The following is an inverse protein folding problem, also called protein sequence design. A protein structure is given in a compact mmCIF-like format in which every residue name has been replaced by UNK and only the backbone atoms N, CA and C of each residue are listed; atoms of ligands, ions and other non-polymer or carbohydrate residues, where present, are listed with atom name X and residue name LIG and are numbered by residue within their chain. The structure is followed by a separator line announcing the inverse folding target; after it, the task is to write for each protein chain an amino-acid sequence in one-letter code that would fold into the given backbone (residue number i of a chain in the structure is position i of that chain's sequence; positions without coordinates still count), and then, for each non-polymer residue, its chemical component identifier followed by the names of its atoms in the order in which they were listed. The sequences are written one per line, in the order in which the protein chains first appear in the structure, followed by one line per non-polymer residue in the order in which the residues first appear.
data_IF_475982391037
#
_entry.id   IF_475982391037
#
_cell.length_a   1.000
_cell.length_b   1.000
_cell.length_c   1.000
_cell.angle_alpha   90.00
_cell.angle_beta   90.00
_cell.angle_gamma   90.00
#
_symmetry.space_group_name_H-M   'P 1'
#
loop_
_entity.id
_entity.type
_entity.pdbx_description
1 polymer ?
#
# COMPACT_ATOMS: atom_id res chain seq x y z
N UNK A 1 19.17 1.03 -0.43
CA UNK A 1 17.93 1.80 -1.14
C UNK A 1 17.80 2.74 -0.55
N UNK A 2 17.09 3.18 0.70
CA UNK A 2 16.78 4.20 1.21
C UNK A 2 16.78 6.14 0.48
N UNK A 3 18.18 6.06 0.09
CA UNK A 3 18.57 7.39 -0.28
C UNK A 3 18.71 7.33 -1.85
N UNK A 4 18.16 6.40 -2.52
CA UNK A 4 17.70 6.03 -3.49
C UNK A 4 16.13 6.39 -4.17
N UNK A 5 15.52 6.26 -2.85
CA UNK A 5 14.10 6.35 -2.95
C UNK A 5 14.00 7.97 -2.61
N UNK A 6 14.53 8.58 -1.54
CA UNK A 6 14.26 10.03 -1.16
C UNK A 6 14.97 10.80 -2.61
N UNK A 7 16.02 11.03 -3.53
CA UNK A 7 16.57 11.23 -4.68
C UNK A 7 15.58 10.91 -5.62
N UNK A 8 14.90 10.23 -5.63
CA UNK A 8 13.74 9.98 -6.52
C UNK A 8 12.29 10.72 -6.26
N UNK A 9 11.95 11.01 -4.95
CA UNK A 9 10.95 11.27 -4.44
C UNK A 9 11.34 13.25 -4.82
N UNK A 10 12.46 13.60 -4.59
CA UNK A 10 13.13 15.12 -4.23
C UNK A 10 12.43 15.28 -6.04
N UNK A 11 13.58 14.74 -7.05
CA UNK A 11 13.38 14.77 -8.40
C UNK A 11 11.92 14.95 -8.88
N UNK A 12 11.03 14.09 -8.16
CA UNK A 12 10.03 13.92 -9.31
C UNK A 12 9.20 15.27 -8.39
N UNK A 13 8.93 15.41 -7.10
CA UNK A 13 8.68 16.94 -6.55
C UNK A 13 8.87 18.01 -7.21
N UNK A 14 10.23 18.04 -7.62
CA UNK A 14 10.74 19.16 -8.15
C UNK A 14 10.03 19.57 -9.32
N UNK A 15 9.28 18.60 -10.38
CA UNK A 15 8.11 18.51 -11.42
C UNK A 15 7.60 19.42 -11.18
N UNK A 16 6.80 18.67 -10.48
CA UNK A 16 5.59 18.99 -9.55
C UNK A 16 5.91 20.54 -9.37
N UNK A 17 6.72 21.46 -8.68
CA UNK A 17 6.94 22.47 -8.45
C UNK A 17 6.32 23.47 -9.40
N UNK A 18 7.11 22.73 -11.00
CA UNK A 18 7.34 23.82 -11.73
C UNK A 18 6.04 23.85 -12.33
N UNK A 19 5.61 22.72 -12.20
CA UNK A 19 4.04 22.33 -13.16
C UNK A 19 2.67 23.00 -12.59
N UNK A 20 2.70 23.67 -10.94
CA UNK A 20 2.39 24.30 -10.83
C UNK A 20 2.17 25.97 -10.41
N UNK A 21 3.30 26.19 -11.51
CA UNK A 21 3.70 27.55 -11.20
C UNK A 21 4.65 28.11 -10.50
N UNK A 22 5.40 27.38 -9.75
CA UNK A 22 6.69 27.90 -8.47
C UNK A 22 8.06 27.47 -9.15
N UNK A 23 8.78 28.74 -8.66
CA UNK A 23 9.80 28.91 -9.08
C UNK A 23 10.75 27.33 -8.55
N UNK A 24 11.31 26.48 -8.89
CA UNK A 24 12.55 25.58 -8.63
C UNK A 24 13.27 26.08 -7.70
N UNK A 25 13.97 24.87 -7.18
CA UNK A 25 14.58 25.09 -5.40
C UNK A 25 16.23 24.97 -7.13
N UNK A 26 17.10 25.69 -6.54
CA UNK A 26 18.36 25.70 -6.93
C UNK A 26 19.12 24.75 -6.91
N UNK A 27 19.33 23.85 -6.00
CA UNK A 27 19.65 22.78 -5.41
C UNK A 27 18.46 21.76 -4.46
N UNK A 28 18.48 20.57 -5.06
CA UNK A 28 17.65 19.47 -5.30
C UNK A 28 18.19 18.87 -3.77
N UNK A 29 18.73 19.18 -2.62
CA UNK A 29 18.83 18.94 -1.51
C UNK A 29 17.97 19.11 -0.32
N UNK A 30 17.87 18.17 0.19
CA UNK A 30 16.39 18.21 1.19
C UNK A 30 16.69 19.26 1.88
N UNK A 31 17.99 19.66 3.05
CA UNK A 31 18.50 20.67 3.99
C UNK A 31 18.30 21.91 3.31
N UNK A 32 18.60 22.04 1.73
CA UNK A 32 18.48 23.36 0.78
C UNK A 32 16.90 23.59 1.04
N UNK A 33 16.42 22.87 0.74
CA UNK A 33 15.05 22.65 0.28
C UNK A 33 14.08 23.41 1.60
N UNK A 34 14.34 22.79 2.86
CA UNK A 34 13.60 23.12 3.50
C UNK A 34 13.97 24.44 4.88
N UNK A 35 15.35 24.40 4.15
CA UNK A 35 15.89 25.61 4.96
C UNK A 35 16.20 26.90 4.41
N UNK A 36 15.68 26.84 3.19
CA UNK A 36 16.46 28.18 2.24
C UNK A 36 15.27 27.91 1.26
N UNK A 37 14.84 27.53 0.27
CA UNK A 37 13.70 27.52 -0.60
C UNK A 37 12.63 27.77 -0.17
N UNK A 38 12.06 27.48 0.84
CA UNK A 38 10.98 27.84 1.62
C UNK A 38 10.75 27.42 3.22
N UNK A 39 11.80 27.93 4.00
CA UNK A 39 11.92 27.73 5.19
C UNK A 39 10.31 27.41 6.01
N UNK A 40 10.56 26.99 7.29
CA UNK A 40 9.01 26.36 8.12
C UNK A 40 8.47 27.97 8.73
N UNK A 41 6.73 28.03 8.53
CA UNK A 41 6.03 29.26 8.95
C UNK A 41 6.55 30.76 8.15
N UNK A 42 7.17 30.28 6.92
CA UNK A 42 7.09 31.45 6.46
C UNK A 42 6.03 32.55 5.67
N UNK A 43 6.06 33.41 6.37
CA UNK A 43 4.78 34.61 5.91
C UNK A 43 5.08 35.46 4.74
N UNK A 44 6.08 35.17 4.13
CA UNK A 44 6.51 35.49 2.88
C UNK A 44 5.16 35.77 2.10
N UNK A 45 4.97 36.80 1.40
CA UNK A 45 3.96 37.13 0.76
C UNK A 45 4.39 36.63 -1.14
N UNK A 46 5.57 36.46 -1.37
CA UNK A 46 5.91 36.35 -2.64
C UNK A 46 6.40 34.29 -2.44
N UNK A 47 6.35 33.71 -1.46
CA UNK A 47 6.40 32.70 -1.47
C UNK A 47 5.02 32.32 -1.16
N UNK A 48 4.00 32.25 -0.54
CA UNK A 48 2.71 31.97 -0.58
C UNK A 48 1.97 31.96 -2.42
N UNK A 49 2.29 33.12 -3.30
CA UNK A 49 2.06 33.54 -4.13
C UNK A 49 2.19 32.42 -5.12
N UNK A 50 3.58 32.00 -4.53
CA UNK A 50 4.07 30.82 -5.71
C UNK A 50 4.30 29.75 -4.76
N UNK A 51 2.85 28.97 -3.62
CA UNK A 51 2.91 28.13 -3.52
C UNK A 51 3.50 27.05 -2.90
N UNK A 52 4.63 28.13 -2.24
CA UNK A 52 5.68 27.21 -1.49
C UNK A 52 5.21 26.24 -0.24
N UNK A 53 4.21 27.07 0.52
CA UNK A 53 4.46 26.53 1.53
C UNK A 53 3.74 25.00 1.32
N UNK A 54 2.90 25.24 0.54
CA UNK A 54 2.33 23.84 0.39
C UNK A 54 2.85 22.55 -0.77
N UNK A 55 3.61 23.18 -0.97
CA UNK A 55 4.66 22.67 -1.88
C UNK A 55 5.96 21.67 -0.80
N UNK A 56 6.22 22.64 0.04
CA UNK A 56 7.11 22.14 1.07
C UNK A 56 6.37 20.81 2.31
N UNK A 57 5.08 21.29 2.18
CA UNK A 57 3.90 20.10 3.01
C UNK A 57 3.72 18.82 2.17
N UNK A 58 3.76 18.77 0.54
CA UNK A 58 4.24 17.71 -0.21
C UNK A 58 5.17 17.04 -0.29
N UNK A 59 5.94 17.51 -0.45
CA UNK A 59 7.40 17.10 0.25
C UNK A 59 7.89 16.50 1.30
N UNK A 60 7.48 16.82 2.52
CA UNK A 60 7.66 16.63 4.02
C UNK A 60 7.06 15.50 3.78
N UNK A 61 5.47 14.98 3.37
CA UNK A 61 4.77 14.03 3.65
C UNK A 61 4.90 12.86 2.68
N UNK A 62 5.55 13.74 1.65
CA UNK A 62 6.43 12.52 0.36
C UNK A 62 7.70 11.33 1.31
N UNK A 63 8.34 12.53 1.97
CA UNK A 63 9.34 11.84 2.77
C UNK A 63 9.20 10.73 3.50
N UNK A 64 8.07 11.45 4.15
CA UNK A 64 7.56 10.70 5.54
C UNK A 64 6.41 9.35 5.09
N UNK A 65 6.37 9.08 3.72
CA UNK A 65 5.44 8.31 3.42
C UNK A 65 3.89 8.32 3.77
N UNK A 66 3.60 9.49 4.07
CA UNK A 66 2.26 9.81 4.46
C UNK A 66 1.39 10.82 3.46
N UNK A 67 1.59 10.87 2.38
CA UNK A 67 0.91 11.68 1.14
C UNK A 67 -0.22 11.77 0.78
N UNK A 68 -1.19 12.25 1.14
CA UNK A 68 -2.32 12.28 1.13
C UNK A 68 -3.00 13.18 0.18
N UNK A 69 -3.43 13.45 -0.63
CA UNK A 69 -4.78 14.08 -1.70
C UNK A 69 -5.51 15.00 -0.66
N UNK A 70 -6.25 14.82 0.43
CA UNK A 70 -7.13 15.18 1.30
C UNK A 70 -7.48 17.01 1.50
N UNK A 71 -6.30 17.40 2.14
CA UNK A 71 -6.15 18.77 2.58
C UNK A 71 -5.15 19.00 1.56
N UNK A 72 -5.22 18.91 0.22
CA UNK A 72 -4.16 19.76 -1.06
C UNK A 72 -5.13 20.34 -2.22
N UNK A 73 -4.74 21.70 -2.53
CA UNK A 73 -6.10 22.15 -4.23
C UNK A 73 -6.23 21.12 -4.55
N UNK A 74 -7.03 20.94 -5.49
CA UNK A 74 -7.45 20.44 -6.61
C UNK A 74 -6.60 20.50 -7.87
N UNK A 75 -6.02 22.05 -7.98
CA UNK A 75 -5.23 22.17 -8.76
C UNK A 75 -4.09 21.58 -8.68
N UNK A 76 -3.68 21.38 -7.63
CA UNK A 76 -2.46 20.61 -7.35
C UNK A 76 -2.29 18.83 -7.42
N UNK A 77 -3.89 18.27 -6.99
CA UNK A 77 -4.00 16.93 -6.98
C UNK A 77 -4.04 16.50 -8.56
N UNK A 78 -4.84 17.30 -8.95
CA UNK A 78 -5.19 16.58 -10.47
C UNK A 78 -3.61 16.60 -11.25
N UNK A 79 -2.66 17.66 -11.21
CA UNK A 79 -1.62 17.16 -12.11
C UNK A 79 -1.03 15.87 -12.18
N UNK A 80 -0.49 15.29 -13.58
CA UNK A 80 0.27 14.45 -13.89
C UNK A 80 1.69 14.21 -13.00
N UNK A 81 1.81 15.21 -12.71
CA UNK A 81 3.41 14.92 -11.31
C UNK A 81 3.27 14.88 -10.48
N UNK A 82 1.65 15.41 -9.76
CA UNK A 82 1.40 14.99 -8.59
C UNK A 82 1.10 13.46 -8.52
N UNK A 83 0.47 12.87 -9.50
CA UNK A 83 0.48 10.78 -9.54
C UNK A 83 1.11 10.30 -10.06
N UNK A 84 2.27 10.89 -10.48
CA UNK A 84 3.91 10.37 -10.45
C UNK A 84 4.32 10.47 -9.42
N UNK A 85 4.46 11.43 -8.38
CA UNK A 85 5.00 11.64 -7.00
C UNK A 85 4.24 10.77 -6.16
N UNK A 86 2.36 10.61 -6.24
CA UNK A 86 2.28 9.45 -5.43
C UNK A 86 2.74 7.88 -6.07
N UNK A 87 2.88 7.72 -7.04
CA UNK A 87 3.55 6.54 -7.63
C UNK A 87 4.85 6.64 -6.67
N UNK A 88 5.36 7.51 -6.82
CA UNK A 88 7.22 7.24 -6.10
C UNK A 88 6.64 6.61 -4.71
N UNK A 89 5.96 7.52 -4.03
CA UNK A 89 5.57 7.24 -2.49
C UNK A 89 5.19 5.92 -2.37
N UNK A 90 3.90 5.59 -3.18
CA UNK A 90 2.90 4.74 -2.52
C UNK A 90 3.47 3.90 -3.48
N UNK A 91 3.63 3.80 -4.94
CA UNK A 91 3.68 2.52 -5.80
C UNK A 91 1.76 2.80 -6.93
N UNK A 92 1.87 2.15 -7.41
CA UNK A 92 0.79 2.07 -8.82
C UNK A 92 -0.85 1.65 -7.87
N UNK A 93 -1.02 2.17 -6.78
CA UNK A 93 -2.00 2.36 -5.71
C UNK A 93 -3.09 3.59 -6.47
N UNK A 94 -4.48 3.64 -6.58
CA UNK A 94 -5.28 4.57 -7.25
C UNK A 94 -5.71 5.44 -5.52
N UNK A 95 -5.48 6.62 -6.26
CA UNK A 95 -5.57 7.84 -5.31
C UNK A 95 -6.95 7.97 -4.44
N UNK A 96 -6.98 7.10 -3.66
CA UNK A 96 -7.65 6.98 -2.82
C UNK A 96 -7.98 8.11 -1.45
N UNK A 97 -9.08 8.48 -1.25
CA UNK A 97 -8.84 9.49 0.13
C UNK A 97 -9.03 8.70 1.49
N UNK A 98 -9.59 9.98 2.21
CA UNK A 98 -9.63 9.88 3.89
C UNK A 98 -11.79 9.19 3.81
N UNK A 99 -12.09 9.86 2.94
CA UNK A 99 -13.11 9.39 2.73
C UNK A 99 -13.66 7.48 2.17
N UNK A 100 -12.72 7.26 1.87
CA UNK A 100 -12.79 5.91 1.01
C UNK A 100 -12.43 4.78 2.28
N UNK A 101 -11.08 5.82 3.24
CA UNK A 101 -10.77 4.49 4.57
C UNK A 101 -12.14 4.74 5.24
N UNK A 102 -12.72 5.69 5.93
CA UNK A 102 -13.52 5.74 6.63
C UNK A 102 -14.85 5.08 5.93
N UNK A 103 -15.33 4.87 4.74
CA UNK A 103 -16.11 4.00 4.29
C UNK A 103 -16.24 2.31 4.65
N UNK A 104 -14.65 2.39 4.50
CA UNK A 104 -14.23 0.68 4.90
C UNK A 104 -14.18 0.60 6.06
N UNK A 105 -13.70 1.67 6.80
CA UNK A 105 -13.61 1.47 8.16
C UNK A 105 -15.58 0.96 9.05
N UNK A 106 -16.54 1.72 8.76
CA UNK A 106 -17.62 1.85 8.62
C UNK A 106 -17.88 0.37 8.65
N UNK A 107 -17.34 -0.65 7.30
CA UNK A 107 -17.88 -1.50 7.05
C UNK A 107 -17.12 -2.85 7.73
N UNK A 108 -16.29 -2.50 8.69
CA UNK A 108 -15.46 -3.48 9.39
C UNK A 108 -15.63 -3.03 10.69
N UNK A 109 -15.65 -2.12 11.51
CA UNK A 109 -15.84 -2.12 12.77
C UNK A 109 -17.14 -1.10 12.89
N UNK A 110 -18.31 -1.88 13.68
CA UNK A 110 -19.40 -1.45 14.34
C UNK A 110 -19.18 0.11 15.40
N UNK A 111 -20.45 0.34 15.11
CA UNK A 111 -20.95 1.28 15.79
C UNK A 111 -19.86 2.72 15.82
N UNK A 112 -18.77 2.91 14.95
CA UNK A 112 -18.39 4.11 14.35
C UNK A 112 -19.40 5.60 14.18
N UNK A 113 -19.28 5.92 14.69
CA UNK A 113 -19.72 7.48 14.77
C UNK A 113 -19.08 8.95 14.05
N UNK A 114 -19.78 9.74 13.49
CA UNK A 114 -18.69 10.95 13.11
C UNK A 114 -17.91 11.48 14.16
N UNK A 115 -18.37 11.25 15.59
CA UNK A 115 -17.84 12.18 16.99
C UNK A 115 -16.07 11.59 17.51
N UNK A 116 -16.91 10.11 16.98
CA UNK A 116 -14.91 9.20 17.26
C UNK A 116 -13.66 10.03 15.69
N UNK A 117 -14.49 10.20 14.94
CA UNK A 117 -12.79 10.53 13.57
C UNK A 117 -12.89 11.93 13.90
N UNK A 118 -13.52 12.98 14.39
CA UNK A 118 -12.95 14.09 14.46
C UNK A 118 -12.50 14.84 15.72
N UNK A 119 -11.98 13.51 16.83
CA UNK A 119 -11.19 13.75 18.10
C UNK A 119 -10.05 12.77 17.32
N UNK A 120 -9.82 12.83 16.23
CA UNK A 120 -8.54 11.69 15.59
C UNK A 120 -7.75 12.96 15.15
N UNK A 121 -5.95 12.82 15.29
CA UNK A 121 -5.41 14.14 15.22
C UNK A 121 -5.60 13.66 13.48
N UNK A 122 -5.32 14.68 12.83
CA UNK A 122 -5.14 14.64 11.95
C UNK A 122 -3.57 13.74 10.94
N UNK A 123 -2.60 13.67 11.51
CA UNK A 123 -1.62 12.79 11.89
C UNK A 123 -2.00 11.27 11.71
N UNK A 124 -2.45 10.73 12.55
CA UNK A 124 -3.12 9.57 12.30
C UNK A 124 -4.15 9.09 11.63
N UNK A 125 -5.02 10.01 10.76
CA UNK A 125 -6.00 9.91 9.88
C UNK A 125 -5.40 10.16 8.94
N UNK A 126 -4.26 10.62 8.85
CA UNK A 126 -3.84 10.04 7.57
C UNK A 126 -2.52 8.74 6.99
N UNK A 127 -1.90 8.66 8.27
CA UNK A 127 -1.21 7.41 8.72
C UNK A 127 -2.31 5.88 8.24
N UNK A 128 -3.58 6.21 8.92
CA UNK A 128 -4.49 5.33 9.14
C UNK A 128 -4.98 5.10 7.20
N UNK A 129 -5.07 6.06 6.58
CA UNK A 129 -5.04 6.06 5.45
C UNK A 129 -4.63 5.56 4.43
N UNK A 130 -3.31 6.14 4.40
CA UNK A 130 -2.11 5.55 4.18
C UNK A 130 -2.16 3.48 4.28
N UNK A 131 -2.51 3.69 5.29
CA UNK A 131 -2.16 1.98 5.82
C UNK A 131 -3.51 1.53 4.99
N UNK A 132 -4.52 1.80 4.85
CA UNK A 132 -6.13 1.07 3.91
C UNK A 132 -5.56 1.28 2.50
N UNK A 133 -4.92 2.36 1.91
CA UNK A 133 -4.38 2.47 0.47
C UNK A 133 -3.22 1.35 0.38
N UNK A 134 -2.20 1.27 1.09
CA UNK A 134 -1.70 -0.16 1.47
C UNK A 134 -2.12 -1.50 1.38
N UNK A 135 -2.96 -1.40 2.25
CA UNK A 135 -4.13 -2.92 1.97
C UNK A 135 -4.84 -3.02 0.69
N UNK A 136 -5.54 -1.95 0.29
CA UNK A 136 -5.58 -2.42 -1.19
C UNK A 136 -5.53 -2.67 -2.28
N UNK A 137 -3.85 -2.29 -2.27
CA UNK A 137 -3.08 -2.69 -3.27
C UNK A 137 -1.95 -3.87 -2.66
N UNK A 138 -1.94 -4.22 -1.60
CA UNK A 138 -1.77 -5.48 -1.22
C UNK A 138 -3.11 -6.47 -1.99
N UNK A 139 -3.91 -6.47 -1.77
CA UNK A 139 -5.17 -6.99 -1.90
C UNK A 139 -5.23 -7.67 -2.82
N UNK A 140 -5.27 -5.98 -4.27
CA UNK A 140 -5.72 -6.16 -5.69
C UNK A 140 -4.54 -7.34 -6.12
N UNK A 141 -2.90 -6.94 -5.38
CA UNK A 141 -1.69 -7.97 -6.13
C UNK A 141 -2.23 -9.30 -5.81
N UNK A 142 -2.65 -9.76 -4.68
CA UNK A 142 -2.50 -11.20 -4.38
C UNK A 142 -4.08 -11.74 -4.78
N UNK A 143 -4.96 -11.14 -4.69
CA UNK A 143 -5.86 -10.93 -6.23
C UNK A 143 -5.93 -11.33 -7.46
N UNK A 144 -4.95 -10.85 -8.23
CA UNK A 144 -4.33 -11.23 -9.56
C UNK A 144 -3.35 -12.33 -9.32
N UNK A 145 -2.90 -12.43 -8.07
CA UNK A 145 -2.12 -13.79 -7.93
C UNK A 145 -2.92 -14.97 -7.76
N UNK A 146 -3.77 -15.12 -7.06
CA UNK A 146 -4.76 -16.38 -6.98
C UNK A 146 -5.65 -16.36 -8.16
N UNK A 147 -5.93 -15.88 -8.96
CA UNK A 147 -6.25 -15.71 -10.27
C UNK A 147 -5.34 -16.21 -11.27
N UNK A 148 -4.00 -16.02 -11.07
CA UNK A 148 -3.03 -16.50 -12.12
C UNK A 148 -2.81 -18.08 -11.60
N UNK A 149 -2.73 -18.04 -10.23
CA UNK A 149 -2.86 -19.71 -9.45
C UNK A 149 -3.87 -20.90 -9.92
N UNK A 150 -5.25 -19.93 -9.85
CA UNK A 150 -6.41 -20.94 -10.07
C UNK A 150 -5.60 -21.26 -11.55
N UNK A 151 -6.37 -20.36 -12.47
CA UNK A 151 -6.13 -20.86 -14.05
C UNK A 151 -4.78 -21.58 -13.96
N UNK A 152 -3.86 -21.18 -13.84
CA UNK A 152 -2.68 -22.68 -13.45
C UNK A 152 -2.86 -24.22 -13.37
N UNK A 153 -3.27 -23.85 -11.91
CA UNK A 153 -3.68 -25.15 -11.14
C UNK A 153 -5.09 -26.06 -12.66
N UNK A 154 -6.13 -25.43 -12.86
CA UNK A 154 -7.10 -25.52 -13.82
C UNK A 154 -6.26 -26.24 -14.94
N UNK A 155 -4.97 -25.22 -15.61
CA UNK A 155 -4.55 -26.09 -16.85
C UNK A 155 -4.02 -27.61 -16.65
N UNK A 156 -3.28 -27.55 -15.32
CA UNK A 156 -2.09 -28.60 -14.70
C UNK A 156 -3.10 -29.64 -14.60
N UNK A 157 -4.30 -29.46 -14.08
CA UNK A 157 -5.57 -30.46 -13.92
C UNK A 157 -5.96 -31.56 -15.06
N UNK A 158 -6.15 -30.22 -15.78
CA UNK A 158 -6.52 -31.00 -17.21
C UNK A 158 -5.76 -31.38 -17.95
N UNK A 159 -4.40 -31.37 -17.93
CA UNK A 159 -3.45 -31.86 -18.28
C UNK A 159 -3.27 -33.48 -18.20
N UNK A 160 -3.17 -33.45 -16.52
CA UNK A 160 -2.98 -34.30 -15.39
C UNK A 160 -4.08 -35.58 -15.67
N UNK A 161 -4.92 -35.16 -15.90
CA UNK A 161 -6.38 -35.69 -16.50
C UNK A 161 -5.96 -36.66 -17.65
N UNK A 162 -5.74 -36.22 -18.70
CA UNK A 162 -5.35 -36.19 -19.96
C UNK A 162 -4.43 -37.53 -19.91
N UNK A 163 -3.45 -37.49 -19.31
CA UNK A 163 -2.03 -38.52 -18.98
C UNK A 163 -2.43 -39.74 -18.32
N UNK A 164 -3.47 -39.71 -17.17
CA UNK A 164 -3.80 -40.46 -16.49
C UNK A 164 -4.79 -41.04 -17.08
N UNK A 165 -5.18 -40.86 -18.26
CA UNK A 165 -6.40 -41.47 -19.31
C UNK A 165 -5.60 -41.97 -20.32
N UNK A 166 -4.31 -41.41 -20.51
CA UNK A 166 -3.84 -42.53 -21.37
C UNK A 166 -2.88 -43.55 -21.12
N UNK A 167 -2.77 -43.68 -19.78
CA UNK A 167 -1.60 -44.28 -18.87
C UNK A 167 -2.52 -45.51 -18.61
N UNK A 168 -3.94 -45.13 -18.33
CA UNK A 168 -5.01 -46.28 -18.16
C UNK A 168 -5.15 -46.87 -19.22
N UNK A 169 -5.57 -46.44 -20.60
CA UNK A 169 -5.63 -46.78 -22.13
C UNK A 169 -4.28 -47.81 -22.45
N UNK A 170 -3.50 -47.58 -21.83
CA UNK A 170 -1.99 -48.45 -22.24
C UNK A 170 -0.76 -49.06 -21.46
N UNK A 171 -1.84 -49.77 -20.04
CA UNK A 171 -0.56 -50.41 -19.58
C UNK A 171 0.04 -50.90 -19.58
N UNK A 172 0.64 -51.40 -20.59
CA UNK A 172 1.57 -52.04 -21.31
C UNK A 172 3.18 -51.09 -21.76
N UNK A 173 2.69 -50.04 -22.05
CA UNK A 173 3.78 -48.81 -22.44
C UNK A 173 4.11 -48.13 -21.26
N UNK A 174 3.43 -47.99 -20.57
CA UNK A 174 3.89 -46.90 -18.87
C UNK A 174 4.62 -48.17 -17.94
N UNK A 175 5.47 -47.48 -17.33
CA UNK A 175 6.29 -48.28 -16.46
C UNK A 175 5.83 -47.75 -15.09
N UNK A 176 6.30 -48.22 -13.73
CA UNK A 176 6.16 -47.51 -12.80
C UNK A 176 6.98 -45.67 -12.32
N UNK A 177 7.84 -45.77 -13.09
CA UNK A 177 8.42 -43.95 -12.89
C UNK A 177 7.65 -43.60 -13.47
N UNK A 178 6.29 -43.72 -14.76
CA UNK A 178 5.65 -43.29 -14.84
C UNK A 178 4.42 -42.70 -14.19
N UNK A 179 3.95 -43.89 -13.74
CA UNK A 179 3.04 -43.33 -12.21
C UNK A 179 3.83 -42.42 -11.10
N UNK A 180 4.70 -42.61 -10.66
CA UNK A 180 5.59 -41.89 -9.57
C UNK A 180 5.51 -40.00 -10.08
N UNK A 181 5.55 -40.36 -11.21
CA UNK A 181 5.88 -38.80 -12.03
C UNK A 181 4.31 -38.47 -11.83
N UNK A 182 3.46 -38.99 -12.16
CA UNK A 182 1.58 -38.54 -11.91
C UNK A 182 1.22 -38.38 -10.45
N UNK A 183 2.08 -39.01 -9.95
CA UNK A 183 1.27 -38.97 -8.19
C UNK A 183 1.96 -37.67 -7.71
N UNK A 184 3.30 -37.54 -8.14
CA UNK A 184 4.27 -35.91 -8.27
C UNK A 184 3.64 -34.59 -8.39
N UNK A 185 3.01 -34.62 -9.54
CA UNK A 185 2.10 -34.15 -10.07
C UNK A 185 1.06 -33.57 -9.13
N UNK A 186 0.57 -34.76 -9.30
CA UNK A 186 -0.68 -35.02 -8.02
C UNK A 186 -0.59 -33.97 -7.01
N UNK A 187 0.94 -34.53 -5.94
CA UNK A 187 0.82 -33.88 -5.11
C UNK A 187 1.27 -32.36 -5.22
N UNK A 188 1.83 -31.74 -6.43
CA UNK A 188 2.28 -30.83 -6.63
C UNK A 188 0.96 -29.96 -6.80
N UNK A 189 0.15 -29.94 -7.41
CA UNK A 189 -1.33 -29.17 -7.66
C UNK A 189 -1.66 -29.42 -6.22
N UNK A 190 -1.95 -30.22 -5.31
CA UNK A 190 -2.49 -29.94 -4.10
C UNK A 190 -1.59 -29.12 -3.43
N UNK A 191 -0.61 -29.23 -3.43
CA UNK A 191 0.26 -28.01 -2.42
C UNK A 191 0.22 -26.78 -3.34
N UNK A 192 0.10 -26.63 -4.41
CA UNK A 192 -0.03 -25.29 -5.05
C UNK A 192 -1.93 -24.61 -4.63
N UNK A 193 -3.19 -25.58 -4.57
CA UNK A 193 -4.20 -25.37 -3.94
C UNK A 193 -4.15 -24.67 -2.40
N UNK A 194 -3.28 -25.36 -1.57
CA UNK A 194 -3.02 -25.31 -0.37
C UNK A 194 -2.05 -23.56 0.14
N UNK A 195 -1.57 -23.26 -0.70
CA UNK A 195 -1.06 -22.19 -1.15
C UNK A 195 -1.64 -21.10 -1.29
N UNK A 196 -2.67 -21.59 -2.78
CA UNK A 196 -3.82 -20.21 -2.65
C UNK A 196 -4.70 -19.93 -1.86
N UNK A 197 -5.07 -20.87 -0.63
CA UNK A 197 -5.85 -20.46 0.11
C UNK A 197 -5.12 -19.87 1.32
N UNK A 198 -3.66 -19.96 1.54
CA UNK A 198 -3.08 -19.57 2.22
C UNK A 198 -3.31 -17.34 2.04
N UNK A 199 -2.86 -17.28 0.85
CA UNK A 199 -2.84 -16.23 0.09
C UNK A 199 -4.28 -15.24 0.48
N UNK A 200 -5.46 -16.01 0.36
CA UNK A 200 -6.98 -15.28 0.79
C UNK A 200 -6.92 -14.93 2.41
N UNK A 201 -6.08 -15.97 3.50
CA UNK A 201 -6.23 -15.92 4.98
C UNK A 201 -5.19 -14.60 5.00
N UNK A 202 -3.72 -14.30 4.57
CA UNK A 202 -3.13 -13.20 4.57
C UNK A 202 -4.39 -12.16 4.23
N UNK A 203 -5.08 -11.94 3.35
CA UNK A 203 -5.53 -10.53 3.11
C UNK A 203 -6.44 -10.57 4.08
N UNK A 204 -7.58 -11.29 4.65
CA UNK A 204 -8.64 -11.14 5.70
C UNK A 204 -7.82 -11.35 7.65
N UNK A 205 -6.14 -11.87 7.39
CA UNK A 205 -5.65 -11.49 8.44
C UNK A 205 -5.12 -9.79 8.81
N UNK A 206 -4.55 -9.63 7.56
CA UNK A 206 -4.60 -7.86 7.26
C UNK A 206 -5.41 -6.88 6.90
N UNK A 207 -6.69 -7.30 6.94
CA UNK A 207 -7.79 -6.67 6.86
C UNK A 207 -7.97 -6.23 8.26
N UNK A 208 -7.90 -7.59 9.21
CA UNK A 208 -8.65 -7.45 10.35
C UNK A 208 -7.53 -6.34 11.29
N UNK A 209 -6.40 -6.71 11.35
CA UNK A 209 -5.31 -5.91 11.66
C UNK A 209 -5.68 -5.01 11.62
N UNK A 210 -5.43 -4.13 10.23
CA UNK A 210 -6.19 -2.48 10.02
C UNK A 210 -7.37 -2.38 10.78
N UNK A 211 -8.20 -3.28 10.97
CA UNK A 211 -9.70 -2.88 11.80
C UNK A 211 -9.32 -2.55 12.91
N UNK A 212 -8.24 -3.87 13.56
CA UNK A 212 -7.82 -3.38 15.43
C UNK A 212 -7.46 -2.08 15.42
N UNK A 213 -6.23 -1.99 14.68
CA UNK A 213 -5.57 -0.84 14.91
C UNK A 213 -6.33 0.88 14.90
N UNK A 214 -7.61 0.71 13.55
CA UNK A 214 -8.20 1.95 13.40
C UNK A 214 -8.83 2.24 14.83
N UNK A 215 -9.81 0.66 15.41
CA UNK A 215 -10.47 0.78 16.49
C UNK A 215 -9.53 1.40 18.10
N UNK A 216 -8.06 1.02 17.96
CA UNK A 216 -7.47 0.87 18.78
C UNK A 216 -6.88 2.51 18.93
N UNK A 217 -6.68 3.08 17.74
CA UNK A 217 -6.58 4.84 17.77
C UNK A 217 -7.87 5.41 17.63
N UNK A 218 -9.07 5.33 17.09
CA UNK A 218 -10.48 6.24 17.82
C UNK A 218 -10.92 6.21 19.16
N UNK A 219 -9.95 4.83 20.30
CA UNK A 219 -10.33 4.52 21.09
C UNK A 219 -9.44 5.58 21.76
N UNK A 220 -8.09 5.47 21.66
CA UNK A 220 -6.88 5.86 22.69
C UNK A 220 -6.98 7.79 22.79
N UNK A 221 -7.48 8.37 21.00
CA UNK A 221 -8.01 9.22 20.35
C UNK A 221 -8.61 10.19 22.11
N UNK A 222 -9.45 9.43 22.52
CA UNK A 222 -10.49 9.82 22.83
C UNK A 222 -10.33 9.75 24.95
N UNK A 223 -9.19 9.25 24.95
CA UNK A 223 -8.66 8.66 26.46
C UNK A 223 -7.19 9.53 26.91
N UNK A 224 -7.15 9.82 25.65
CA UNK A 224 -4.97 11.21 25.87
C UNK A 224 -4.98 11.96 25.62
N UNK A 225 -5.04 12.92 26.60
CA UNK A 225 -4.32 13.74 25.92
C UNK A 225 -2.44 13.75 25.84
N UNK A 226 -2.99 13.91 23.77
CA UNK A 226 -1.88 13.62 23.06
C UNK A 226 -0.58 12.93 24.31
N UNK A 227 -0.26 11.41 23.70
CA UNK A 227 1.36 11.02 22.73
C UNK A 227 0.96 9.91 22.14
N UNK A 228 2.12 9.71 20.90
CA UNK A 228 2.15 8.50 20.52
C UNK A 228 2.17 7.65 21.34
N UNK A 229 1.65 6.43 20.56
CA UNK A 229 2.46 5.48 21.33
C UNK A 229 3.27 4.66 20.19
N UNK A 230 4.84 4.25 20.81
CA UNK A 230 5.90 4.33 19.83
C UNK A 230 5.57 2.96 18.31
N UNK A 231 4.43 2.27 18.66
CA UNK A 231 4.46 1.19 17.33
C UNK A 231 4.30 1.41 15.53
N UNK A 232 3.70 3.10 15.98
CA UNK A 232 3.45 3.70 14.84
C UNK A 232 4.49 4.00 13.55
N UNK A 233 6.25 3.89 14.13
CA UNK A 233 6.87 3.82 12.80
C UNK A 233 6.87 2.62 12.41
N UNK A 234 6.75 1.47 13.16
CA UNK A 234 7.06 0.12 12.47
C UNK A 234 5.53 -0.69 12.09
N UNK A 235 4.60 0.10 12.16
CA UNK A 235 2.83 -0.45 10.91
C UNK A 235 3.15 -0.87 9.98
N UNK A 236 3.75 -0.02 9.05
CA UNK A 236 4.24 -0.40 7.68
C UNK A 236 5.57 -1.52 7.41
N UNK A 237 6.06 -1.85 8.85
CA UNK A 237 7.23 -2.92 8.38
C UNK A 237 6.57 -4.04 9.35
N UNK A 238 6.00 -3.94 10.63
CA UNK A 238 5.21 -5.45 11.26
C UNK A 238 4.04 -5.74 10.65
N UNK A 239 2.81 -5.06 9.72
CA UNK A 239 2.01 -5.32 8.64
C UNK A 239 3.18 -6.32 7.60
N UNK A 240 4.38 -6.15 6.82
CA UNK A 240 5.03 -6.44 6.15
C UNK A 240 5.90 -7.99 6.56
N UNK A 241 6.21 -7.39 7.66
CA UNK A 241 7.19 -8.75 8.27
C UNK A 241 6.31 -9.77 8.84
N UNK A 242 5.39 -9.52 9.86
CA UNK A 242 4.25 -10.71 10.41
C UNK A 242 4.10 -11.74 9.46
N UNK A 243 3.52 -11.12 7.84
CA UNK A 243 2.97 -11.87 7.46
C UNK A 243 4.03 -12.68 6.19
N UNK A 244 5.52 -12.15 6.13
CA UNK A 244 6.12 -12.73 5.34
C UNK A 244 6.65 -13.88 5.86
N UNK A 245 5.90 -14.31 7.37
CA UNK A 245 6.15 -15.57 8.21
C UNK A 245 5.40 -16.54 7.10
N UNK A 246 4.54 -16.35 5.83
CA UNK A 246 3.26 -17.28 5.98
C UNK A 246 4.58 -18.19 4.57
N UNK A 247 5.42 -16.90 3.92
CA UNK A 247 6.19 -17.22 2.94
C UNK A 247 7.35 -18.18 2.88
N UNK A 248 7.76 -18.13 4.30
CA UNK A 248 9.25 -18.89 4.60
C UNK A 248 8.63 -19.98 5.10
#
# INVERSE_FOLDING_TARGET
MAQNKEKKIIQTWAKLCHAVGSTRPGKLKKEYILEKWCPENTLDQKFTKQKRPILRKILVDSLEGILSPDDLPTNVTRTKEFKHLWIQVHGEIDIAGQNDFRKWADGKIKELDDELWEDLPKEYLSQLTVAYLRLKFLKSSINNIIISHQDWIKEQTSKLQKLEKLVKANPKLFNKQHSKNLNLANERISDAESISNGYSRLIEDTEQHLAVITGDHLFHAQNMGANLPDYIENLSSDIVNKNLDIFN
#
